data_IF_954932385670
#
_entry.id   IF_954932385670
#
_cell.length_a   1.000
_cell.length_b   1.000
_cell.length_c   1.000
_cell.angle_alpha   90.00
_cell.angle_beta   90.00
_cell.angle_gamma   90.00
#
_symmetry.space_group_name_H-M   'P 1'
#
loop_
_entity.id
_entity.type
_entity.pdbx_description
1 polymer ?
#
# COMPACT_ATOMS: atom_id res chain seq x y z
N UNK A 1 -32.72 -4.46 -14.06
CA UNK A 1 -34.03 -4.08 -13.84
C UNK A 1 -35.32 -5.16 -13.92
N UNK A 2 -35.31 -5.56 -14.64
CA UNK A 2 -36.90 -6.71 -14.49
C UNK A 2 -36.42 -7.75 -13.21
N UNK A 3 -34.92 -8.02 -13.62
CA UNK A 3 -34.15 -9.13 -12.51
C UNK A 3 -34.29 -8.94 -10.71
N UNK A 4 -34.05 -7.61 -10.47
CA UNK A 4 -34.43 -7.46 -9.30
C UNK A 4 -35.92 -7.43 -8.78
N UNK A 5 -36.20 -6.44 -9.84
CA UNK A 5 -37.62 -6.61 -9.65
C UNK A 5 -38.44 -7.78 -9.19
N UNK A 6 -38.21 -8.88 -9.94
CA UNK A 6 -39.03 -10.37 -9.78
C UNK A 6 -38.19 -11.02 -8.48
N UNK A 7 -37.06 -11.09 -8.56
CA UNK A 7 -36.48 -11.32 -7.69
C UNK A 7 -36.73 -11.30 -6.04
N UNK A 8 -36.98 -9.89 -5.97
CA UNK A 8 -37.67 -9.28 -4.26
C UNK A 8 -38.42 -8.70 -4.20
N UNK A 9 -39.36 -9.66 -4.93
CA UNK A 9 -40.74 -9.05 -5.13
C UNK A 9 -41.46 -9.57 -3.74
N UNK A 10 -40.87 -10.76 -3.21
CA UNK A 10 -40.99 -10.62 -1.42
C UNK A 10 -41.01 -9.73 -0.35
N UNK A 11 -39.80 -8.70 -0.84
CA UNK A 11 -39.32 -8.18 -0.37
C UNK A 11 -39.47 -6.60 -0.06
N UNK A 12 -39.81 -6.31 0.94
CA UNK A 12 -40.81 -4.56 0.66
C UNK A 12 -39.69 -4.02 0.88
N UNK A 13 -39.02 -2.74 0.07
CA UNK A 13 -37.89 -1.49 0.57
C UNK A 13 -38.09 -0.38 1.23
N UNK A 14 -36.92 -0.50 2.33
CA UNK A 14 -36.90 0.21 3.07
C UNK A 14 -36.18 1.73 3.10
N UNK A 15 -37.25 2.88 2.65
CA UNK A 15 -36.36 4.13 2.45
C UNK A 15 -35.46 4.82 3.47
N UNK A 16 -34.59 5.14 2.85
CA UNK A 16 -33.69 6.04 3.78
C UNK A 16 -34.14 7.18 5.13
N UNK A 17 -33.85 7.03 5.96
CA UNK A 17 -34.19 7.84 6.82
C UNK A 17 -32.49 9.16 7.34
N UNK A 18 -33.76 9.95 6.30
CA UNK A 18 -32.34 11.63 6.53
C UNK A 18 -32.92 12.47 7.30
N UNK A 19 -33.90 11.49 7.96
CA UNK A 19 -34.79 12.81 8.78
C UNK A 19 -35.73 14.80 8.36
N UNK A 20 -36.41 15.17 8.86
CA UNK A 20 -37.35 16.05 8.64
C UNK A 20 -36.54 17.16 7.53
N UNK A 21 -34.98 17.29 7.86
CA UNK A 21 -34.72 18.17 7.49
C UNK A 21 -33.04 18.22 7.12
N UNK A 22 -32.82 17.41 5.68
CA UNK A 22 -31.54 16.68 5.49
C UNK A 22 -30.44 17.49 4.83
N UNK A 23 -29.17 17.18 5.00
CA UNK A 23 -28.23 18.03 5.46
C UNK A 23 -27.16 17.38 4.32
N UNK A 24 -26.71 17.66 3.30
CA UNK A 24 -25.82 16.72 2.33
C UNK A 24 -26.06 15.83 1.41
N UNK A 25 -27.68 16.05 1.42
CA UNK A 25 -28.67 14.90 0.60
C UNK A 25 -27.96 14.84 -0.76
N UNK A 26 -28.21 13.36 -0.92
CA UNK A 26 -27.30 13.08 -2.39
C UNK A 26 -28.86 13.04 -3.36
N UNK A 27 -28.97 13.72 -4.14
CA UNK A 27 -30.07 13.38 -5.42
C UNK A 27 -29.68 11.79 -6.10
N UNK A 28 -30.18 10.94 -5.61
CA UNK A 28 -29.87 9.61 -6.09
C UNK A 28 -30.51 9.19 -7.30
N UNK A 29 -29.93 8.56 -8.28
CA UNK A 29 -30.99 7.92 -8.95
C UNK A 29 -31.60 6.97 -8.50
N UNK A 30 -32.82 7.06 -9.33
CA UNK A 30 -34.34 6.06 -8.98
C UNK A 30 -34.25 4.88 -8.59
N UNK A 31 -33.15 4.10 -9.46
CA UNK A 31 -32.42 2.89 -9.61
C UNK A 31 -31.17 2.47 -8.49
N UNK A 32 -30.66 3.44 -7.71
CA UNK A 32 -29.98 3.14 -6.76
C UNK A 32 -30.79 3.38 -5.83
N UNK A 33 -31.50 4.55 -5.46
CA UNK A 33 -32.51 4.11 -4.55
C UNK A 33 -32.67 3.08 -3.57
N UNK A 34 -33.53 2.97 -4.98
CA UNK A 34 -34.08 1.23 -4.85
C UNK A 34 -33.69 0.13 -4.57
N UNK A 35 -32.11 -0.04 -4.91
CA UNK A 35 -31.56 -0.88 -4.83
C UNK A 35 -31.08 -0.77 -3.09
N UNK A 36 -30.91 0.24 -2.69
CA UNK A 36 -30.44 0.60 -1.27
C UNK A 36 -31.49 0.31 -0.37
N UNK A 37 -32.75 0.27 -1.25
CA UNK A 37 -33.99 -0.05 -0.20
C UNK A 37 -34.43 -1.21 0.23
N UNK A 38 -33.98 -2.32 -1.17
CA UNK A 38 -33.93 -3.70 -0.68
C UNK A 38 -32.76 -3.87 -0.12
N UNK A 39 -31.57 -3.37 -0.07
CA UNK A 39 -30.54 -3.67 1.12
C UNK A 39 -30.41 -3.35 2.44
N UNK A 40 -31.17 -2.20 3.06
CA UNK A 40 -32.25 -1.78 3.56
C UNK A 40 -32.78 -2.91 4.56
N UNK A 41 -33.98 -3.65 3.48
CA UNK A 41 -34.36 -4.46 4.12
C UNK A 41 -33.85 -6.06 4.26
N UNK A 42 -33.16 -6.10 3.64
CA UNK A 42 -32.16 -7.48 3.49
C UNK A 42 -30.96 -7.09 5.06
N UNK A 43 -30.53 -5.86 5.19
CA UNK A 43 -29.85 -5.44 6.80
C UNK A 43 -31.00 -6.24 8.61
N UNK A 44 -31.84 -5.72 8.07
CA UNK A 44 -33.38 -6.00 9.10
C UNK A 44 -33.63 -7.56 9.15
N UNK A 45 -33.76 -8.02 8.15
CA UNK A 45 -34.23 -9.25 7.59
C UNK A 45 -33.12 -10.59 8.17
N UNK A 46 -31.71 -10.50 7.64
CA UNK A 46 -30.66 -10.55 7.77
C UNK A 46 -30.16 -11.77 7.05
N UNK A 47 -30.96 -11.82 6.00
CA UNK A 47 -30.96 -12.83 4.98
C UNK A 47 -29.48 -13.17 3.93
N UNK A 48 -29.21 -14.48 4.17
CA UNK A 48 -27.97 -14.51 3.81
C UNK A 48 -28.27 -15.72 2.58
N UNK A 49 -28.52 -15.09 1.28
CA UNK A 49 -28.94 -16.08 -0.34
C UNK A 49 -28.02 -15.78 -1.21
N UNK A 50 -27.78 -16.38 -2.31
CA UNK A 50 -27.41 -16.27 -3.42
C UNK A 50 -28.00 -14.97 -4.00
N UNK A 51 -29.17 -14.76 -3.66
CA UNK A 51 -29.39 -13.31 -4.65
C UNK A 51 -29.32 -12.13 -3.89
N UNK A 52 -28.61 -12.02 -2.20
CA UNK A 52 -27.79 -11.04 -1.86
C UNK A 52 -26.78 -10.82 -2.52
N UNK A 53 -26.08 -11.91 -3.07
CA UNK A 53 -24.75 -11.82 -3.30
C UNK A 53 -25.43 -10.67 -5.01
N UNK A 54 -26.16 -10.81 -5.32
CA UNK A 54 -26.36 -10.26 -7.01
C UNK A 54 -26.99 -8.65 -6.28
N UNK A 55 -27.49 -8.54 -5.28
CA UNK A 55 -28.32 -7.29 -4.91
C UNK A 55 -26.96 -6.05 -4.31
N UNK A 56 -25.81 -6.87 -4.17
CA UNK A 56 -24.33 -6.59 -3.03
C UNK A 56 -23.07 -6.01 -3.91
N UNK A 57 -23.21 -6.91 -5.38
CA UNK A 57 -22.37 -6.54 -6.37
C UNK A 57 -23.10 -5.49 -7.62
N UNK A 58 -24.33 -5.61 -7.89
CA UNK A 58 -25.41 -4.26 -8.51
C UNK A 58 -24.76 -2.78 -7.16
N UNK A 59 -24.72 -3.50 -6.25
CA UNK A 59 -24.81 -2.06 -5.27
C UNK A 59 -23.01 -1.26 -5.54
N UNK A 60 -22.33 -2.49 -5.48
CA UNK A 60 -20.55 -2.11 -5.50
C UNK A 60 -20.51 -2.01 -6.79
N UNK A 61 -21.17 -2.24 -8.20
CA UNK A 61 -20.73 -1.02 -9.56
C UNK A 61 -21.45 0.27 -9.20
N UNK A 62 -22.30 0.60 -8.17
CA UNK A 62 -23.04 2.14 -8.09
C UNK A 62 -21.68 2.80 -6.86
N UNK A 63 -21.64 2.06 -6.07
CA UNK A 63 -20.76 2.84 -4.48
C UNK A 63 -19.68 1.61 -4.34
N UNK A 64 -18.41 1.19 -4.59
CA UNK A 64 -17.30 0.19 -4.39
C UNK A 64 -16.90 0.83 -3.24
N UNK A 65 -17.26 2.32 -3.07
CA UNK A 65 -16.66 2.35 -1.47
C UNK A 65 -17.30 2.21 -0.08
N UNK A 66 -18.91 1.57 -0.99
CA UNK A 66 -19.50 1.41 0.55
C UNK A 66 -19.21 0.09 1.48
N UNK A 67 -18.64 0.20 2.53
CA UNK A 67 -18.60 -0.52 3.35
C UNK A 67 -19.15 -1.68 4.13
N UNK A 68 -20.50 -1.09 4.38
CA UNK A 68 -21.40 -1.74 5.06
C UNK A 68 -22.31 -2.84 3.89
N UNK A 69 -21.94 -2.12 2.62
CA UNK A 69 -22.41 -3.33 1.38
C UNK A 69 -21.51 -4.55 1.19
N UNK A 70 -20.20 -4.12 1.56
CA UNK A 70 -18.78 -5.18 1.31
C UNK A 70 -18.84 -6.47 2.61
N UNK A 71 -19.74 -5.57 4.09
CA UNK A 71 -19.71 -6.33 4.95
C UNK A 71 -20.74 -7.78 4.92
N UNK A 72 -21.30 -6.51 4.64
CA UNK A 72 -22.95 -7.85 4.73
C UNK A 72 -23.01 -8.87 3.39
N UNK A 73 -22.03 -8.45 2.14
CA UNK A 73 -21.85 -9.55 1.11
C UNK A 73 -20.66 -10.54 2.08
N UNK A 74 -19.96 -10.18 2.52
CA UNK A 74 -18.77 -11.13 3.01
C UNK A 74 -19.90 -12.60 4.22
N UNK A 75 -20.45 -11.33 5.04
CA UNK A 75 -21.21 -12.46 5.59
C UNK A 75 -22.09 -13.43 4.86
N UNK A 76 -22.42 -12.76 4.20
CA UNK A 76 -23.33 -14.04 2.93
C UNK A 76 -22.53 -14.75 2.76
N UNK A 77 -21.42 -15.05 1.86
CA UNK A 77 -20.06 -15.22 1.52
C UNK A 77 -19.71 -16.58 2.47
N UNK A 78 -19.54 -16.32 3.89
CA UNK A 78 -19.14 -17.21 5.29
C UNK A 78 -20.66 -18.28 5.43
N UNK A 79 -21.58 -17.70 5.46
CA UNK A 79 -22.72 -18.73 5.17
C UNK A 79 -22.89 -19.66 4.28
N UNK A 80 -22.91 -18.90 2.89
CA UNK A 80 -23.22 -19.97 1.91
C UNK A 80 -21.27 -20.20 1.63
N UNK A 81 -20.82 -20.65 2.03
CA UNK A 81 -18.81 -21.37 1.50
C UNK A 81 -19.33 -22.66 2.23
N UNK A 82 -20.80 -22.51 3.79
CA UNK A 82 -20.30 -23.82 4.72
C UNK A 82 -21.23 -24.87 4.06
N UNK A 83 -21.97 -24.34 2.70
CA UNK A 83 -22.62 -25.93 2.02
C UNK A 83 -21.21 -26.08 0.57
N UNK A 84 -21.17 -24.48 0.12
CA UNK A 84 -19.99 -24.72 -1.16
C UNK A 84 -19.20 -23.75 -0.83
N UNK A 85 -17.84 -24.14 -0.70
CA UNK A 85 -16.75 -23.60 -0.68
C UNK A 85 -16.35 -22.75 -2.05
N UNK A 86 -16.34 -23.87 -3.32
CA UNK A 86 -16.28 -23.12 -4.68
C UNK A 86 -16.82 -21.98 -4.56
N UNK A 87 -17.84 -20.81 -3.88
CA UNK A 87 -17.85 -19.93 -3.61
C UNK A 87 -16.78 -18.71 -3.92
N UNK A 88 -15.83 -19.18 -2.70
CA UNK A 88 -14.88 -18.10 -2.02
C UNK A 88 -13.75 -17.72 -3.29
N UNK A 89 -13.99 -19.42 -4.03
CA UNK A 89 -13.28 -18.98 -5.68
C UNK A 89 -13.44 -18.28 -6.34
N UNK A 90 -15.02 -18.14 -6.97
CA UNK A 90 -15.58 -17.58 -7.91
C UNK A 90 -15.32 -16.12 -7.26
N UNK A 91 -15.19 -15.93 -5.87
CA UNK A 91 -15.78 -13.96 -5.30
C UNK A 91 -14.05 -13.90 -5.72
N UNK A 92 -13.54 -14.64 -4.96
CA UNK A 92 -11.71 -13.79 -5.54
C UNK A 92 -11.68 -13.74 -7.33
N UNK A 93 -12.48 -14.21 -7.87
CA UNK A 93 -12.38 -13.80 -9.75
C UNK A 93 -13.09 -12.48 -9.88
N UNK A 94 -14.56 -12.75 -9.36
CA UNK A 94 -15.16 -11.12 -9.05
C UNK A 94 -14.91 -10.29 -8.64
N UNK A 95 -13.74 -10.29 -7.33
CA UNK A 95 -13.11 -9.05 -6.87
C UNK A 95 -11.77 -8.97 -7.81
N UNK A 96 -11.14 -9.57 -8.58
CA UNK A 96 -10.17 -9.05 -8.86
C UNK A 96 -10.55 -8.34 -10.41
N UNK A 97 -11.44 -7.96 -10.76
CA UNK A 97 -12.32 -7.40 -12.02
C UNK A 97 -12.71 -6.37 -11.51
N UNK A 98 -13.33 -6.18 -10.13
CA UNK A 98 -13.89 -5.21 -9.35
C UNK A 98 -12.25 -4.18 -9.05
N UNK A 99 -11.38 -5.01 -8.27
CA UNK A 99 -10.11 -4.52 -8.26
C UNK A 99 -9.28 -3.77 -9.15
N UNK A 100 -9.82 -4.43 -10.44
CA UNK A 100 -8.87 -3.32 -11.61
C UNK A 100 -9.90 -2.21 -12.02
N UNK A 101 -10.86 -2.11 -11.68
CA UNK A 101 -11.61 -1.04 -12.29
C UNK A 101 -11.58 0.32 -10.51
N UNK A 102 -11.45 -0.65 -9.78
CA UNK A 102 -11.65 0.69 -8.47
C UNK A 102 -10.09 0.56 -7.94
N UNK A 103 -8.71 0.48 -8.26
CA UNK A 103 -7.54 -0.28 -7.44
C UNK A 103 -6.91 0.98 -6.68
N UNK A 104 -8.32 1.85 -5.98
CA UNK A 104 -7.97 2.65 -5.13
C UNK A 104 -8.98 2.65 -4.07
N UNK A 105 -9.18 1.69 -3.87
CA UNK A 105 -10.72 1.70 -2.96
C UNK A 105 -10.32 0.75 -1.58
N UNK A 106 -10.28 1.06 -0.51
CA UNK A 106 -10.12 0.27 0.72
C UNK A 106 -10.99 -0.50 0.93
N UNK A 107 -12.01 -0.89 0.73
CA UNK A 107 -13.20 -1.85 0.96
C UNK A 107 -12.71 -3.07 0.14
N UNK A 108 -12.06 -3.02 -1.20
CA UNK A 108 -12.13 -3.92 -2.28
C UNK A 108 -10.24 -4.66 -1.97
N UNK A 109 -9.52 -3.76 -1.54
CA UNK A 109 -8.58 -4.22 -0.88
C UNK A 109 -8.66 -5.66 0.04
N UNK A 110 -9.09 -5.04 1.13
CA UNK A 110 -9.87 -5.59 2.56
C UNK A 110 -11.22 -6.78 1.92
N UNK A 111 -11.31 -6.70 1.34
CA UNK A 111 -12.09 -8.04 0.87
C UNK A 111 -11.52 -9.14 0.29
N UNK A 112 -10.70 -8.29 -0.54
CA UNK A 112 -9.78 -9.60 -1.19
C UNK A 112 -9.10 -9.95 0.09
N UNK A 113 -8.28 -9.23 1.03
CA UNK A 113 -7.39 -10.06 1.82
C UNK A 113 -8.65 -10.87 2.91
N UNK A 114 -9.61 -10.67 3.49
CA UNK A 114 -10.97 -11.53 4.33
C UNK A 114 -11.34 -12.81 3.37
N UNK A 115 -10.96 -12.51 2.09
CA UNK A 115 -11.46 -13.81 1.06
C UNK A 115 -9.82 -14.54 1.59
N UNK A 116 -9.00 -14.40 1.28
CA UNK A 116 -7.67 -15.03 1.00
C UNK A 116 -7.69 -15.48 2.44
N UNK A 117 -7.81 -14.49 3.64
CA UNK A 117 -7.85 -15.16 5.10
C UNK A 117 -8.98 -16.53 5.26
N UNK A 118 -10.02 -16.70 4.55
CA UNK A 118 -10.53 -17.46 5.07
C UNK A 118 -10.33 -18.54 4.22
N UNK A 119 -10.06 -18.61 2.86
CA UNK A 119 -9.23 -19.57 2.45
C UNK A 119 -7.77 -20.05 2.78
N UNK A 120 -7.20 -19.53 3.29
CA UNK A 120 -5.80 -19.54 3.27
C UNK A 120 -4.84 -19.69 2.09
N UNK A 121 -3.89 -21.06 2.83
CA UNK A 121 -2.70 -20.76 1.99
C UNK A 121 -2.79 -20.94 0.64
N UNK A 122 -3.85 -21.72 0.21
CA UNK A 122 -4.13 -21.72 -1.18
C UNK A 122 -4.84 -20.69 -2.47
N UNK A 123 -4.61 -19.60 -1.41
CA UNK A 123 -5.07 -18.44 -2.34
C UNK A 123 -4.29 -17.44 -2.48
N UNK A 124 -2.91 -17.79 -1.87
CA UNK A 124 -1.80 -16.99 -1.70
C UNK A 124 -0.79 -16.48 -3.30
N UNK A 125 -0.57 -18.07 -3.79
CA UNK A 125 0.26 -17.69 -4.90
C UNK A 125 -0.90 -16.60 -5.94
N UNK A 126 -2.11 -16.91 -5.98
CA UNK A 126 -2.74 -16.64 -6.88
C UNK A 126 -3.09 -14.89 -6.63
N UNK A 127 -3.30 -14.49 -5.23
CA UNK A 127 -3.10 -13.12 -4.62
C UNK A 127 -1.76 -12.67 -5.09
N UNK A 128 -0.54 -12.99 -5.07
CA UNK A 128 1.12 -12.71 -5.27
C UNK A 128 0.76 -12.37 -6.52
N UNK A 129 0.41 -12.94 -7.56
CA UNK A 129 0.21 -12.93 -9.01
C UNK A 129 -0.83 -11.91 -9.28
N UNK A 130 -2.32 -11.92 -9.00
CA UNK A 130 -2.56 -10.49 -9.17
C UNK A 130 -1.90 -9.17 -8.87
N UNK A 131 -1.74 -8.98 -7.61
CA UNK A 131 -0.74 -7.80 -6.82
C UNK A 131 0.02 -7.57 -7.94
N UNK A 132 0.82 -8.68 -8.10
CA UNK A 132 1.96 -8.54 -9.57
C UNK A 132 1.43 -8.04 -10.91
N UNK A 133 0.28 -8.17 -11.10
CA UNK A 133 -0.94 -7.58 -12.37
C UNK A 133 -1.49 -6.24 -11.81
N UNK A 134 -1.55 -5.70 -10.46
CA UNK A 134 -1.63 -4.39 -10.16
C UNK A 134 -0.77 -3.38 -10.18
N UNK A 135 0.43 -3.63 -9.43
CA UNK A 135 1.61 -3.25 -9.76
C UNK A 135 2.30 -3.16 -11.14
N UNK A 136 2.04 -3.76 -12.26
CA UNK A 136 2.36 -3.86 -13.45
C UNK A 136 1.96 -2.31 -14.23
N UNK A 137 0.21 -2.30 -13.64
CA UNK A 137 -0.06 -1.48 -14.09
C UNK A 137 -0.22 0.28 -13.17
N UNK A 138 -0.19 0.08 -11.76
CA UNK A 138 0.50 1.00 -11.35
C UNK A 138 1.74 0.61 -10.27
N UNK A 139 2.43 1.09 -10.56
CA UNK A 139 3.96 0.50 -9.71
C UNK A 139 3.69 0.97 -8.46
N UNK A 140 3.08 2.41 -8.15
CA UNK A 140 3.01 3.16 -6.93
C UNK A 140 1.89 2.34 -6.08
N UNK A 141 1.01 1.99 -6.58
CA UNK A 141 -0.34 1.63 -5.85
C UNK A 141 0.37 1.25 -4.55
N UNK A 142 -0.32 2.46 -3.33
CA UNK A 142 0.22 1.71 -1.85
C UNK A 142 -0.90 0.89 -1.53
N UNK A 143 -2.14 0.21 -1.93
CA UNK A 143 -2.89 -1.10 -0.84
C UNK A 143 -2.40 -1.93 -2.27
N UNK A 144 -1.79 -2.18 -3.14
CA UNK A 144 -0.95 -3.30 -3.92
C UNK A 144 0.09 -3.85 -3.08
N UNK A 145 0.99 -2.85 -2.30
CA UNK A 145 1.89 -2.83 -2.03
C UNK A 145 1.85 -3.53 -0.48
N UNK A 146 0.88 -2.59 0.09
CA UNK A 146 0.48 -3.29 1.27
C UNK A 146 -0.28 -4.67 1.78
N UNK A 147 -0.80 -5.04 0.59
CA UNK A 147 -0.91 -6.14 0.18
C UNK A 147 -0.77 -7.38 -0.13
N UNK A 148 0.78 -6.89 -0.81
CA UNK A 148 1.56 -7.97 -1.21
C UNK A 148 2.89 -8.08 0.55
N UNK A 149 3.09 -7.61 0.96
CA UNK A 149 3.78 -7.53 2.28
C UNK A 149 2.71 -7.92 3.50
N UNK A 150 1.70 -8.11 3.34
CA UNK A 150 0.58 -8.87 4.32
C UNK A 150 0.52 -10.35 3.91
N UNK A 151 0.17 -10.85 2.21
CA UNK A 151 0.80 -11.71 1.76
C UNK A 151 1.70 -12.46 2.30
N UNK A 152 2.87 -12.05 1.96
CA UNK A 152 4.08 -12.62 2.14
C UNK A 152 4.61 -12.95 4.05
N UNK A 153 3.87 -12.02 4.35
CA UNK A 153 4.24 -12.33 6.04
C UNK A 153 3.49 -13.10 6.51
N UNK A 154 2.21 -13.42 5.85
CA UNK A 154 1.14 -14.33 6.75
C UNK A 154 1.69 -15.80 6.06
N UNK A 155 1.61 -15.57 4.80
CA UNK A 155 1.90 -17.41 3.86
C UNK A 155 3.17 -17.22 3.87
N UNK A 156 4.11 -16.80 3.47
CA UNK A 156 5.24 -16.49 2.97
C UNK A 156 5.26 -16.43 1.15
N UNK A 157 5.95 -16.96 0.69
CA UNK A 157 6.03 -16.76 -0.86
C UNK A 157 7.33 -15.58 -1.39
N UNK A 158 8.72 -15.22 0.14
CA UNK A 158 9.37 -14.86 -0.63
C UNK A 158 10.58 -15.01 -1.64
N UNK A 159 10.36 -16.56 -2.07
CA UNK A 159 11.32 -16.93 -3.29
C UNK A 159 10.57 -15.76 -4.03
N UNK A 160 11.74 -15.58 -5.39
CA UNK A 160 11.40 -14.35 -6.41
C UNK A 160 11.53 -13.25 -5.75
N UNK A 161 11.38 -12.95 -4.70
CA UNK A 161 11.16 -11.19 -4.27
C UNK A 161 12.24 -10.51 -4.37
N UNK A 162 13.38 -10.96 -4.10
CA UNK A 162 14.78 -10.61 -4.95
C UNK A 162 14.78 -9.63 -6.25
N UNK A 163 14.57 -10.74 -6.75
CA UNK A 163 14.17 -10.66 -8.47
C UNK A 163 12.78 -9.59 -8.96
N UNK A 164 11.98 -9.99 -8.19
CA UNK A 164 10.83 -8.87 -8.24
C UNK A 164 11.20 -7.49 -8.09
N UNK A 165 11.97 -7.05 -7.06
CA UNK A 165 12.47 -5.51 -6.52
C UNK A 165 13.72 -5.00 -7.49
N UNK A 166 14.02 -6.39 -8.09
CA UNK A 166 15.29 -5.66 -8.65
C UNK A 166 14.65 -5.40 -10.48
N UNK A 167 13.69 -6.27 -11.05
CA UNK A 167 13.42 -5.86 -12.25
C UNK A 167 12.44 -4.99 -11.89
N UNK A 168 11.74 -4.36 -10.64
CA UNK A 168 11.04 -3.09 -10.54
C UNK A 168 11.96 -1.82 -10.59
N UNK A 169 13.19 -2.42 -9.98
CA UNK A 169 14.16 -0.88 -9.39
C UNK A 169 15.39 -0.62 -11.30
N UNK A 170 14.98 -1.67 -11.65
CA UNK A 170 16.04 -1.60 -13.18
C UNK A 170 15.24 -0.94 -14.05
N UNK A 171 13.57 -0.95 -13.86
CA UNK A 171 12.77 -0.44 -14.80
C UNK A 171 12.41 1.02 -14.42
N UNK A 172 12.69 1.34 -13.09
CA UNK A 172 12.46 3.09 -12.40
C UNK A 172 13.50 2.59 -11.58
N UNK A 173 14.53 3.24 -11.36
CA UNK A 173 15.16 2.91 -10.29
C UNK A 173 14.55 4.10 -8.89
N UNK A 174 13.69 5.35 -9.36
CA UNK A 174 12.74 6.14 -8.72
C UNK A 174 11.74 5.60 -7.58
N UNK A 175 11.67 4.56 -8.11
CA UNK A 175 10.25 3.77 -7.62
C UNK A 175 10.47 3.46 -6.54
N UNK A 176 10.62 4.62 -5.29
CA UNK A 176 10.22 4.25 -3.32
C UNK A 176 9.73 3.19 -2.83
N UNK A 177 8.36 2.70 -3.74
CA UNK A 177 7.52 1.61 -3.10
C UNK A 177 8.60 0.17 -3.55
N UNK A 178 9.33 0.09 -4.24
CA UNK A 178 10.28 -1.06 -4.80
C UNK A 178 11.60 -0.84 -3.84
N UNK A 179 11.97 0.25 -3.32
CA UNK A 179 13.17 0.87 -2.40
C UNK A 179 12.70 0.06 -0.95
N UNK A 180 11.37 0.73 -0.64
CA UNK A 180 10.89 0.05 0.61
C UNK A 180 10.43 -1.61 0.92
N UNK A 181 10.19 -1.95 -0.37
CA UNK A 181 9.48 -3.19 -0.36
C UNK A 181 11.05 -4.42 -0.55
N UNK A 182 12.09 -3.92 -0.96
CA UNK A 182 13.21 -4.59 -0.87
C UNK A 182 14.04 -4.10 -0.02
N UNK A 183 13.77 -3.22 1.08
CA UNK A 183 14.35 -3.21 2.62
C UNK A 183 13.52 -4.23 3.29
N UNK A 184 12.39 -4.65 3.00
CA UNK A 184 11.10 -5.82 4.13
C UNK A 184 11.90 -6.65 3.43
N UNK A 185 12.02 -7.26 1.91
CA UNK A 185 12.78 -8.37 1.24
C UNK A 185 13.89 -8.76 2.20
N UNK A 186 14.89 -8.08 2.23
CA UNK A 186 16.16 -8.01 2.98
C UNK A 186 16.34 -8.36 4.43
N UNK A 187 15.23 -7.14 5.10
CA UNK A 187 14.80 -7.90 6.51
C UNK A 187 14.97 -9.02 7.04
N UNK A 188 13.77 -9.87 6.32
CA UNK A 188 13.37 -10.87 6.41
C UNK A 188 13.84 -12.08 5.74
N UNK A 189 15.18 -11.93 4.95
CA UNK A 189 15.71 -12.73 4.45
C UNK A 189 17.32 -12.77 4.76
N UNK A 190 17.62 -12.11 5.35
CA UNK A 190 19.14 -11.86 6.23
C UNK A 190 19.89 -11.07 4.31
N UNK A 191 20.51 -10.32 5.16
CA UNK A 191 21.93 -9.54 4.02
C UNK A 191 23.32 -9.16 4.73
N UNK A 192 24.16 -8.70 4.21
CA UNK A 192 25.12 -7.95 4.82
C UNK A 192 25.11 -6.90 4.50
N UNK A 193 24.88 -6.02 5.75
CA UNK A 193 24.25 -4.56 5.34
C UNK A 193 25.29 -3.51 4.29
N UNK A 194 26.61 -4.02 4.73
CA UNK A 194 28.03 -3.03 3.71
C UNK A 194 27.37 -3.55 2.14
N UNK A 195 27.62 -4.83 1.88
CA UNK A 195 27.02 -5.16 0.66
C UNK A 195 25.77 -4.65 0.01
N UNK A 196 24.64 -4.34 0.54
CA UNK A 196 23.71 -3.68 0.10
C UNK A 196 24.16 -2.31 0.28
N UNK A 197 24.94 -1.91 1.28
CA UNK A 197 25.11 0.11 0.95
C UNK A 197 26.42 -0.51 -0.41
N UNK A 198 26.92 -1.24 -0.65
CA UNK A 198 28.10 -0.87 -2.44
C UNK A 198 26.84 -1.02 -3.04
N UNK A 199 26.40 -2.10 -3.06
CA UNK A 199 25.42 -2.39 -4.32
C UNK A 199 24.25 -1.47 -4.22
N UNK A 200 23.59 -0.03 -3.33
CA UNK A 200 23.13 0.42 -3.46
C UNK A 200 23.41 2.11 -4.18
N UNK A 201 24.99 2.04 -4.05
CA UNK A 201 26.14 3.10 -4.71
C UNK A 201 26.19 3.07 -5.86
N UNK A 202 26.82 1.59 -5.76
CA UNK A 202 26.57 1.33 -7.67
C UNK A 202 25.51 2.17 -8.76
N UNK A 203 24.13 1.88 -8.08
CA UNK A 203 23.38 2.03 -8.13
C UNK A 203 23.27 3.72 -8.67
N UNK A 204 23.55 4.37 -7.21
CA UNK A 204 23.37 5.79 -7.51
C UNK A 204 24.37 6.55 -8.51
N UNK A 205 25.44 5.77 -8.58
CA UNK A 205 26.53 5.84 -10.16
C UNK A 205 26.00 6.71 -11.45
N UNK A 206 24.76 6.06 -11.72
CA UNK A 206 23.68 6.23 -12.86
C UNK A 206 22.47 7.29 -12.01
N UNK A 207 22.27 7.35 -10.74
CA UNK A 207 21.36 8.78 -10.74
C UNK A 207 21.20 8.49 -9.17
N UNK A 208 22.33 9.94 -9.10
CA UNK A 208 23.17 10.94 -8.07
C UNK A 208 22.12 11.30 -7.37
N UNK A 209 20.73 11.81 -7.75
CA UNK A 209 20.21 12.73 -7.08
C UNK A 209 18.42 11.81 -6.75
N UNK A 210 18.80 10.49 -6.76
CA UNK A 210 17.69 9.70 -5.96
C UNK A 210 17.12 9.29 -4.94
N UNK A 211 16.96 10.48 -4.39
CA UNK A 211 16.66 9.59 -2.79
C UNK A 211 16.20 9.04 -2.13
N UNK A 212 15.39 8.10 -2.75
CA UNK A 212 14.86 6.74 -2.80
C UNK A 212 15.96 5.80 -2.42
N UNK A 213 17.43 5.39 -3.17
CA UNK A 213 18.41 5.06 -2.97
C UNK A 213 19.28 5.83 -1.58
N UNK A 214 19.39 6.82 -1.63
CA UNK A 214 20.10 7.76 -0.40
C UNK A 214 19.41 7.65 0.97
N UNK A 215 17.81 7.41 1.02
CA UNK A 215 17.84 7.05 2.36
C UNK A 215 17.24 5.63 2.71
N UNK A 216 17.39 4.51 1.58
CA UNK A 216 17.81 3.47 1.99
C UNK A 216 18.88 2.70 2.32
N UNK A 217 19.99 3.38 1.26
CA UNK A 217 21.58 3.07 2.28
C UNK A 217 21.51 3.53 3.73
N UNK A 218 20.91 5.15 4.12
CA UNK A 218 20.96 5.35 5.28
C UNK A 218 20.45 4.52 6.15
N UNK A 219 19.09 3.85 5.65
CA UNK A 219 18.98 2.87 6.91
C UNK A 219 19.86 1.97 7.21
N UNK A 220 20.38 0.96 6.22
CA UNK A 220 21.53 0.24 6.81
C UNK A 220 22.57 1.01 7.57
N UNK A 221 23.06 1.98 7.26
CA UNK A 221 23.65 2.81 7.85
C UNK A 221 23.73 2.88 9.43
N UNK A 222 22.20 3.20 9.68
CA UNK A 222 21.78 3.81 10.54
C UNK A 222 21.49 2.44 11.63
N UNK A 223 21.66 1.21 11.31
CA UNK A 223 21.85 -0.20 11.89
C UNK A 223 22.76 -0.82 12.16
N UNK A 224 24.14 -0.77 11.62
CA UNK A 224 25.38 -1.42 11.11
C UNK A 224 26.48 -0.36 10.98
N UNK A 225 27.65 -0.16 12.07
CA UNK A 225 28.60 0.97 11.80
C UNK A 225 29.27 0.31 10.57
N UNK A 226 29.35 -1.02 10.28
CA UNK A 226 30.58 -1.10 9.18
C UNK A 226 29.73 -0.71 7.58
N UNK A 227 28.32 -0.80 7.70
CA UNK A 227 27.96 -0.16 6.74
C UNK A 227 27.40 1.35 6.58
N UNK A 228 27.41 2.09 7.77
CA UNK A 228 28.10 3.40 8.27
C UNK A 228 29.57 4.00 7.41
N UNK A 229 29.98 3.75 8.04
CA UNK A 229 31.63 3.39 7.16
C UNK A 229 32.03 3.70 5.96
N UNK A 230 30.74 2.42 5.38
CA UNK A 230 31.26 2.39 3.92
C UNK A 230 30.33 3.38 3.47
N UNK A 231 29.28 3.71 3.85
CA UNK A 231 28.65 4.95 2.88
C UNK A 231 29.63 6.63 3.66
N UNK A 232 30.19 6.27 4.68
CA UNK A 232 30.83 8.01 4.81
C UNK A 232 31.63 7.89 3.78
N UNK A 233 32.68 6.98 4.15
CA UNK A 233 33.58 6.68 3.02
C UNK A 233 33.60 7.10 1.41
N UNK A 234 31.78 7.16 0.98
CA UNK A 234 31.88 7.07 -0.05
C UNK A 234 31.48 8.78 -0.78
N UNK A 235 30.86 9.27 0.60
CA UNK A 235 30.37 10.33 1.04
C UNK A 235 31.45 11.35 0.53
N UNK A 236 32.62 10.93 1.48
CA UNK A 236 33.80 11.76 1.51
C UNK A 236 34.30 12.51 0.16
N UNK A 237 34.34 13.87 0.44
CA UNK A 237 34.75 14.22 -0.90
C UNK A 237 33.84 14.37 -1.86
N UNK A 238 32.27 14.17 -1.81
CA UNK A 238 31.26 14.18 -2.70
C UNK A 238 30.42 15.40 -2.65
N UNK A 239 30.59 16.28 -3.54
CA UNK A 239 29.85 17.65 -3.25
C UNK A 239 28.30 17.50 -3.81
N UNK A 240 27.25 16.83 -4.00
CA UNK A 240 26.24 16.98 -3.94
C UNK A 240 25.53 16.88 -2.88
N UNK A 241 24.04 17.79 -2.95
CA UNK A 241 23.14 18.10 -2.32
C UNK A 241 22.76 16.33 -1.44
N UNK A 242 22.22 15.22 -2.04
CA UNK A 242 22.31 14.30 -1.42
C UNK A 242 23.69 13.47 -0.33
N UNK A 243 24.69 13.33 -0.92
CA UNK A 243 26.17 13.34 -0.33
C UNK A 243 25.82 14.15 0.48
N UNK A 244 26.25 15.13 0.90
CA UNK A 244 25.92 16.12 2.04
C UNK A 244 24.90 16.07 3.11
N UNK A 245 23.56 15.69 2.45
CA UNK A 245 22.69 15.08 3.64
C UNK A 245 23.00 14.17 4.23
N UNK A 246 23.57 12.98 3.36
CA UNK A 246 24.19 11.72 4.03
C UNK A 246 24.89 12.09 5.50
N UNK A 247 26.20 13.15 4.56
CA UNK A 247 27.08 13.28 5.69
C UNK A 247 26.76 13.76 6.88
N UNK A 248 25.89 14.67 6.89
CA UNK A 248 25.47 15.41 8.18
C UNK A 248 24.22 14.60 9.03
N UNK A 249 23.73 13.16 8.35
CA UNK A 249 23.24 12.63 9.39
C UNK A 249 23.97 11.44 9.96
N UNK A 250 25.00 11.21 9.05
CA UNK A 250 26.15 9.79 9.19
C UNK A 250 27.04 10.57 10.77
N UNK A 251 27.28 11.88 11.01
CA UNK A 251 28.33 12.59 11.19
C UNK A 251 27.87 13.13 12.81
N UNK A 252 26.04 13.83 13.11
CA UNK A 252 25.89 13.94 13.66
C UNK A 252 25.89 13.87 15.38
N UNK A 253 26.58 12.50 15.60
CA UNK A 253 26.94 12.04 16.58
C UNK A 253 28.29 12.16 16.89
N UNK A 254 29.22 11.42 15.87
CA UNK A 254 30.46 11.63 16.04
C UNK A 254 31.55 12.81 15.49
N UNK A 255 30.75 13.55 14.79
CA UNK A 255 31.60 14.71 14.77
C UNK A 255 30.28 16.05 14.57
N UNK A 256 29.67 16.39 15.39
CA UNK A 256 28.70 17.32 15.43
C UNK A 256 29.40 18.68 15.10
N UNK A 257 30.49 19.21 14.86
CA UNK A 257 31.15 20.21 14.66
C UNK A 257 31.15 20.41 13.16
N UNK A 258 31.50 19.21 12.87
CA UNK A 258 31.69 18.74 10.89
C UNK A 258 30.19 18.74 10.14
N UNK A 259 29.42 18.06 10.94
CA UNK A 259 28.00 17.99 11.05
C UNK A 259 27.38 19.28 10.52
N UNK A 260 27.58 20.24 11.76
CA UNK A 260 27.05 21.33 11.76
C UNK A 260 27.15 22.44 10.87
N UNK A 261 28.98 22.51 10.20
CA UNK A 261 29.43 23.56 8.93
C UNK A 261 29.05 22.96 7.77
N UNK A 262 28.60 21.71 7.05
CA UNK A 262 28.02 20.80 6.13
C UNK A 262 26.29 21.01 5.99
N UNK A 263 25.00 21.27 7.51
CA UNK A 263 24.32 21.71 7.33
C UNK A 263 24.16 23.40 7.03
N UNK A 264 25.19 24.14 7.39
CA UNK A 264 24.94 25.20 6.99
C UNK A 264 25.14 25.40 5.30
N UNK A 265 26.17 24.96 4.68
CA UNK A 265 26.42 24.60 3.22
C UNK A 265 25.20 24.08 2.46
N UNK A 266 24.48 23.40 3.08
CA UNK A 266 23.33 22.76 2.31
C UNK A 266 22.17 23.38 2.47
N UNK A 267 21.73 24.83 3.59
CA UNK A 267 21.10 26.15 3.60
C UNK A 267 20.97 26.77 2.18
N UNK A 268 22.38 26.78 1.91
CA UNK A 268 22.32 27.23 0.43
C UNK A 268 22.70 26.95 -0.54
N UNK A 269 22.20 25.26 -0.90
CA UNK A 269 22.61 24.54 -1.98
C UNK A 269 21.20 23.68 -2.04
N UNK A 270 20.67 23.91 -0.77
CA UNK A 270 18.83 23.62 -0.72
C UNK A 270 18.05 24.78 -0.43
N UNK A 271 17.68 25.83 -1.03
CA UNK A 271 16.77 26.79 -0.77
C UNK A 271 15.57 26.48 -0.32
N UNK A 272 14.53 25.41 -1.05
CA UNK A 272 13.36 24.76 -0.23
C UNK A 272 13.60 24.53 1.26
N UNK A 273 14.61 23.82 1.20
CA UNK A 273 15.08 23.49 2.97
C UNK A 273 16.03 24.28 3.59
N UNK A 274 16.23 25.51 3.31
CA UNK A 274 17.26 26.15 4.15
C UNK A 274 16.68 26.32 5.63
N UNK A 275 15.44 26.74 5.72
CA UNK A 275 15.19 26.88 7.21
C UNK A 275 15.47 25.86 7.93
N UNK A 276 15.35 24.20 7.52
CA UNK A 276 15.58 23.25 7.96
C UNK A 276 16.90 23.22 8.26
N UNK A 277 18.02 23.57 7.22
CA UNK A 277 19.57 22.98 7.21
C UNK A 277 19.96 23.98 8.42
N UNK A 278 19.37 25.33 8.46
CA UNK A 278 19.73 26.36 9.30
C UNK A 278 19.47 25.66 11.05
N UNK A 279 18.61 25.60 11.21
CA UNK A 279 17.94 25.30 12.35
C UNK A 279 18.84 23.44 12.80
N UNK A 280 18.97 22.92 12.13
CA UNK A 280 19.81 21.86 12.29
C UNK A 280 21.05 21.78 12.33
N UNK A 281 21.84 23.21 11.66
CA UNK A 281 23.30 23.29 11.78
C UNK A 281 23.06 24.03 13.31
N UNK A 282 22.31 24.97 14.24
CA UNK A 282 22.35 25.64 15.39
C UNK A 282 22.26 24.31 16.34
N UNK A 283 20.61 23.30 16.15
CA UNK A 283 21.06 22.38 16.98
C UNK A 283 21.98 21.36 17.62
N UNK A 284 23.24 21.05 16.27
CA UNK A 284 24.40 20.68 15.94
C UNK A 284 25.45 20.99 17.13
N UNK A 285 25.58 22.73 16.88
CA UNK A 285 26.33 23.16 17.08
C UNK A 285 26.43 23.35 18.60
N UNK A 286 25.55 23.19 19.39
CA UNK A 286 24.98 23.95 20.72
C UNK A 286 25.18 22.52 21.39
N UNK A 287 25.88 21.57 21.36
CA UNK A 287 25.98 20.14 22.09
C UNK A 287 27.66 19.98 21.68
N UNK A 288 28.31 21.24 22.00
CA UNK A 288 29.66 21.02 22.71
C UNK A 288 30.43 22.01 23.86
#
# INVERSE_FOLDING_TARGET
MASFAAAFADVAPIEQDDGPAPVCAIAYAPEYARLMGFFRAILESNERSPRVLELTAALAEHNAAHYTVWHVRRECLWALASNDASILTDELRYSAEVARENPKNYQIWYHRRALVEKIGQAAAADELALISTALRDDAKNYHAWSNRLWVLKTYGGWAGELEFCTALLDADVYNNSAWNHLYQVKAQLGCDPVEEVRSTLERLNHARENESAWVYALAFAKSDERAAAALLAHCEGAEGVRSQMALVELLKTSDPGRASTIARRLAELDATRARYWRRRAEGLGNGT
#
